data_IF_062659014160
#
_entry.id   IF_062659014160
#
_cell.length_a   1.000
_cell.length_b   1.000
_cell.length_c   1.000
_cell.angle_alpha   90.00
_cell.angle_beta   90.00
_cell.angle_gamma   90.00
#
_symmetry.space_group_name_H-M   'P 1'
#
loop_
_entity.id
_entity.type
_entity.pdbx_description
1 polymer ?
#
# COMPACT_ATOMS: atom_id res chain seq x y z
N UNK A 1 -5.59 0.43 -14.63
CA UNK A 1 -5.42 0.53 -13.08
C UNK A 1 -4.40 -0.72 -12.60
N UNK A 2 -3.23 -0.12 -12.12
CA UNK A 2 -2.14 -1.11 -11.85
C UNK A 2 -2.60 -2.14 -10.77
N UNK A 3 -3.06 -3.31 -11.00
CA UNK A 3 -3.69 -4.30 -9.32
C UNK A 3 -2.04 -5.51 -8.87
N UNK A 4 -2.10 -4.86 -8.10
CA UNK A 4 -1.11 -5.81 -7.52
C UNK A 4 -1.23 -7.43 -7.73
N UNK A 5 -0.16 -8.18 -8.21
CA UNK A 5 0.18 -9.24 -8.27
C UNK A 5 -0.98 -10.19 -7.39
N UNK A 6 -1.66 -11.64 -7.76
CA UNK A 6 -2.22 -12.38 -6.36
C UNK A 6 -1.66 -13.15 -5.99
N UNK A 7 -0.22 -13.30 -5.83
CA UNK A 7 0.31 -14.20 -5.18
C UNK A 7 1.14 -13.84 -4.36
N UNK A 8 1.68 -12.53 -4.14
CA UNK A 8 2.13 -11.56 -2.71
C UNK A 8 1.68 -11.60 -1.57
N UNK A 9 2.47 -11.20 -0.31
CA UNK A 9 1.70 -11.60 1.18
C UNK A 9 0.29 -10.31 1.49
N UNK A 10 -0.49 -10.68 1.82
CA UNK A 10 -1.60 -9.79 1.52
C UNK A 10 -2.27 -9.33 3.17
N UNK A 11 -1.72 -10.47 4.33
CA UNK A 11 -1.77 -10.53 5.74
C UNK A 11 -0.21 -9.79 6.31
N UNK A 12 -0.56 -8.78 6.79
CA UNK A 12 0.62 -7.91 7.84
C UNK A 12 0.37 -7.98 8.96
N UNK A 13 0.77 -8.27 10.21
CA UNK A 13 0.68 -8.22 11.63
C UNK A 13 1.59 -6.93 11.88
N UNK A 14 0.99 -6.21 13.10
CA UNK A 14 1.82 -4.83 12.93
C UNK A 14 1.55 -4.76 14.89
N UNK A 15 2.22 -4.64 15.33
CA UNK A 15 1.97 -3.92 16.54
C UNK A 15 1.41 -2.49 16.55
N UNK A 16 0.27 -1.80 18.07
CA UNK A 16 0.57 -0.22 18.31
C UNK A 16 2.40 0.38 18.11
N UNK A 17 1.99 1.83 17.23
CA UNK A 17 3.52 2.14 17.21
C UNK A 17 4.27 1.86 15.88
N UNK A 18 4.10 0.40 15.54
CA UNK A 18 5.04 -0.10 14.50
C UNK A 18 4.73 0.25 13.44
N UNK A 19 5.64 0.61 12.59
CA UNK A 19 5.47 0.53 11.44
C UNK A 19 5.18 -0.69 10.09
N UNK A 20 4.18 -0.71 10.03
CA UNK A 20 4.39 -1.79 8.89
C UNK A 20 4.61 -1.59 6.75
N UNK A 21 5.91 -2.08 6.61
CA UNK A 21 6.25 -2.20 5.49
C UNK A 21 5.27 -2.78 4.35
N UNK A 22 4.28 -2.17 3.57
CA UNK A 22 3.44 -2.93 2.77
C UNK A 22 3.64 -3.21 1.33
N UNK A 23 4.32 -4.28 0.51
CA UNK A 23 4.54 -4.14 -0.87
C UNK A 23 3.76 -4.27 -1.77
N UNK A 24 3.42 -3.56 -2.85
CA UNK A 24 2.38 -4.20 -3.71
C UNK A 24 3.49 -4.12 -4.94
N UNK A 25 3.66 -5.44 -5.40
CA UNK A 25 4.13 -5.81 -6.91
C UNK A 25 3.23 -5.53 -8.05
N UNK A 26 3.98 -5.11 -9.22
CA UNK A 26 2.36 -4.81 -10.36
C UNK A 26 3.21 -5.65 -11.27
N UNK A 27 2.15 -6.33 -11.59
CA UNK A 27 2.68 -6.85 -13.17
C UNK A 27 2.25 -5.80 -14.62
N UNK A 28 3.06 -4.95 -15.15
CA UNK A 28 2.46 -4.10 -16.23
C UNK A 28 3.54 -4.36 -17.25
N UNK A 29 3.06 -3.73 -18.26
CA UNK A 29 4.06 -3.32 -20.04
C UNK A 29 2.90 -2.51 -20.07
N UNK A 30 2.98 -1.04 -20.45
CA UNK A 30 4.61 -0.51 -20.10
C UNK A 30 4.32 -0.55 -18.65
N UNK A 31 5.05 0.03 -17.44
CA UNK A 31 5.25 0.35 -16.02
C UNK A 31 4.09 1.57 -16.05
N UNK A 32 3.35 1.50 -14.75
CA UNK A 32 2.55 2.54 -14.21
C UNK A 32 3.04 3.90 -13.56
N UNK A 33 2.39 4.98 -14.59
CA UNK A 33 3.01 6.06 -14.12
C UNK A 33 2.57 6.86 -12.84
N UNK A 34 1.42 6.10 -12.16
CA UNK A 34 0.44 6.53 -11.07
C UNK A 34 -0.24 5.53 -9.82
N UNK A 35 0.42 6.00 -8.95
CA UNK A 35 -0.14 4.89 -7.79
C UNK A 35 -1.50 5.34 -7.19
N UNK A 36 -2.20 4.42 -6.32
CA UNK A 36 -3.24 5.51 -5.29
C UNK A 36 -3.62 4.12 -4.06
N UNK A 37 -2.91 4.54 -2.88
CA UNK A 37 -3.45 3.65 -1.90
C UNK A 37 -4.84 4.60 -1.29
N UNK A 38 -5.46 3.11 -0.73
CA UNK A 38 -6.62 3.69 0.03
C UNK A 38 -6.98 2.75 1.05
N UNK A 39 -7.28 2.96 2.03
CA UNK A 39 -7.08 2.40 3.36
C UNK A 39 -9.16 1.93 3.78
N UNK A 40 -9.40 0.84 3.54
CA UNK A 40 -10.78 0.10 3.77
C UNK A 40 -11.13 -0.29 4.58
N UNK A 41 -11.90 0.20 6.00
CA UNK A 41 -12.15 -0.53 7.04
C UNK A 41 -13.57 -0.48 7.13
N UNK A 42 -14.31 -0.64 8.25
CA UNK A 42 -15.97 -1.41 8.70
C UNK A 42 -16.80 -0.05 8.65
N UNK A 43 -15.56 1.70 8.61
CA UNK A 43 -16.24 2.42 9.23
C UNK A 43 -16.11 3.77 8.10
N UNK A 44 -14.84 3.47 7.17
CA UNK A 44 -14.13 4.80 6.44
C UNK A 44 -13.78 3.88 5.27
N UNK A 45 -13.54 4.49 3.83
CA UNK A 45 -12.38 4.44 3.18
C UNK A 45 -11.95 5.98 2.84
N UNK A 46 -10.63 5.76 3.49
CA UNK A 46 -9.68 7.34 3.54
C UNK A 46 -8.36 7.18 2.19
N UNK A 47 -8.69 8.26 1.89
CA UNK A 47 -7.28 8.05 0.61
C UNK A 47 -5.80 8.34 1.52
N UNK A 48 -5.14 7.46 1.05
CA UNK A 48 -3.78 7.75 1.66
C UNK A 48 -2.80 8.86 1.02
N UNK A 49 -2.39 9.71 1.95
CA UNK A 49 -1.74 10.56 1.52
C UNK A 49 -0.25 9.92 0.54
N UNK A 50 0.06 10.74 -0.62
CA UNK A 50 1.31 10.21 -1.02
C UNK A 50 2.57 10.25 -0.66
N UNK A 51 2.70 11.05 0.82
CA UNK A 51 3.92 11.04 1.61
C UNK A 51 4.06 9.93 2.53
N UNK A 52 2.88 8.60 1.98
CA UNK A 52 3.07 7.88 2.92
C UNK A 52 3.65 6.42 2.21
N UNK A 53 3.52 6.30 0.55
CA UNK A 53 3.84 5.85 -0.13
C UNK A 53 4.59 6.57 -1.12
N UNK A 54 5.75 5.53 -1.74
CA UNK A 54 6.82 5.72 -2.93
C UNK A 54 6.52 4.26 -3.94
N UNK A 55 6.97 4.59 -5.30
CA UNK A 55 6.92 3.44 -6.30
C UNK A 55 8.17 3.52 -6.92
N UNK A 56 9.26 2.24 -6.92
CA UNK A 56 10.14 1.74 -7.42
C UNK A 56 9.60 0.54 -8.44
N UNK A 57 10.03 1.45 -9.98
CA UNK A 57 9.30 0.16 -11.02
C UNK A 57 8.80 -0.60 -11.20
N UNK A 58 8.09 -2.06 -10.59
CA UNK A 58 7.06 -2.12 -10.62
C UNK A 58 6.72 -2.75 -9.14
N UNK A 59 7.00 -2.11 -7.91
CA UNK A 59 6.91 -2.18 -6.93
C UNK A 59 6.42 -0.84 -6.60
N UNK A 60 5.18 -1.05 -5.37
CA UNK A 60 5.06 0.41 -4.56
C UNK A 60 4.86 -0.27 -2.87
N UNK A 61 5.62 0.80 -2.50
CA UNK A 61 5.64 0.60 -1.02
C UNK A 61 4.90 1.42 0.04
N UNK A 62 3.90 0.76 0.91
CA UNK A 62 3.39 1.75 1.46
C UNK A 62 3.74 1.62 3.35
N UNK A 63 4.17 2.78 3.74
CA UNK A 63 4.10 2.35 4.92
C UNK A 63 3.02 3.31 5.85
N UNK A 64 2.84 1.43 6.68
CA UNK A 64 1.51 1.99 7.68
C UNK A 64 2.05 1.93 8.71
N UNK A 65 1.27 2.86 9.94
CA UNK A 65 1.73 2.74 11.22
C UNK A 65 0.00 2.77 11.74
N UNK A 66 -0.35 2.01 12.74
CA UNK A 66 -1.36 2.40 13.82
C UNK A 66 -1.40 3.21 14.57
N UNK A 67 -1.62 4.54 14.37
CA UNK A 67 -1.81 5.64 15.36
C UNK A 67 -2.74 5.61 16.37
N UNK A 68 -2.23 5.39 17.57
CA UNK A 68 -3.66 5.93 18.78
C UNK A 68 -3.99 6.50 18.42
N UNK A 69 -5.57 6.47 18.17
CA UNK A 69 -6.58 7.46 18.25
C UNK A 69 -6.30 8.79 19.21
#
# INVERSE_FOLDING_TARGET
KPICRGDQKRIYGVGKHETANIVCEVESYPPPDKFKWSFNNSAETIDVPQSRYHSEEQQVFLDFNLHPR
#
